data_IF_987290347683
#
_entry.id   IF_987290347683
#
_cell.length_a   1.000
_cell.length_b   1.000
_cell.length_c   1.000
_cell.angle_alpha   90.00
_cell.angle_beta   90.00
_cell.angle_gamma   90.00
#
_symmetry.space_group_name_H-M   'P 1'
#
loop_
_entity.id
_entity.type
_entity.pdbx_description
1 polymer ?
#
# COMPACT_ATOMS: atom_id res chain seq x y z
N UNK A 1 3.32 -0.40 10.75
CA UNK A 1 1.85 -0.34 9.93
C UNK A 1 0.95 -1.31 9.40
N UNK A 2 -0.33 -0.72 9.48
CA UNK A 2 -1.23 -1.70 8.75
C UNK A 2 -1.21 -1.33 7.63
N UNK A 3 -1.20 -2.25 6.50
CA UNK A 3 -1.68 -1.90 4.94
C UNK A 3 -2.50 -2.95 3.95
N UNK A 4 -2.60 -2.52 3.30
CA UNK A 4 -3.36 -3.84 2.10
C UNK A 4 -2.74 -4.17 1.02
N UNK A 5 -2.18 -5.59 0.85
CA UNK A 5 -1.14 -5.58 0.44
C UNK A 5 -1.52 -6.67 -0.92
N UNK A 6 -1.18 -6.67 -2.11
CA UNK A 6 -1.44 -7.58 -3.18
C UNK A 6 -0.71 -8.65 -2.89
N UNK A 7 -0.92 -9.89 -2.55
CA UNK A 7 0.54 -10.71 -2.28
C UNK A 7 0.63 -11.73 -3.74
N UNK A 8 -0.74 -11.49 -4.51
CA UNK A 8 -1.00 -12.52 -5.88
C UNK A 8 -1.77 -11.74 -6.22
N UNK A 9 -1.55 -11.80 -7.86
CA UNK A 9 -2.61 -11.32 -8.56
C UNK A 9 -3.84 -12.03 -8.90
N UNK A 10 -5.22 -11.73 -9.52
CA UNK A 10 -6.46 -12.26 -9.48
C UNK A 10 -6.67 -12.66 -7.73
N UNK A 11 -6.32 -12.10 -6.88
CA UNK A 11 -6.64 -12.21 -5.55
C UNK A 11 -7.05 -11.00 -4.87
N UNK A 12 -7.54 -10.93 -3.85
CA UNK A 12 -8.20 -9.84 -3.08
C UNK A 12 -7.17 -9.28 -2.04
N UNK A 13 -7.05 -7.97 -1.54
CA UNK A 13 -5.76 -7.41 -1.32
C UNK A 13 -5.69 -8.10 0.45
N UNK A 14 -5.02 -8.33 0.90
CA UNK A 14 -4.80 -9.14 2.19
C UNK A 14 -4.35 -7.44 3.18
N UNK A 15 -4.66 -7.73 4.40
CA UNK A 15 -4.93 -6.57 5.08
C UNK A 15 -3.41 -7.33 6.39
N UNK A 16 -2.26 -6.72 6.22
CA UNK A 16 -0.90 -6.80 6.69
C UNK A 16 -0.25 -5.60 7.81
N UNK A 17 0.68 -6.25 8.42
CA UNK A 17 0.89 -5.45 9.09
C UNK A 17 2.65 -5.57 8.74
N UNK A 18 3.16 -4.34 8.60
CA UNK A 18 4.49 -4.09 7.70
C UNK A 18 5.32 -3.56 8.77
N UNK A 19 6.34 -3.67 8.56
CA UNK A 19 7.54 -2.31 9.46
C UNK A 19 8.13 -1.46 8.10
N UNK A 20 8.56 -0.83 8.57
CA UNK A 20 8.44 0.55 7.55
C UNK A 20 9.92 1.35 7.82
N UNK A 21 10.71 1.26 7.33
CA UNK A 21 11.74 1.77 7.18
C UNK A 21 11.90 3.60 7.90
N UNK A 22 12.76 3.91 8.39
CA UNK A 22 13.00 5.25 8.50
C UNK A 22 13.01 6.10 6.82
N UNK A 23 12.60 7.62 7.28
CA UNK A 23 12.88 8.20 5.79
C UNK A 23 14.46 8.39 5.23
N UNK A 24 15.20 8.29 3.86
CA UNK A 24 16.23 8.42 4.09
C UNK A 24 16.46 9.65 3.65
N UNK A 25 17.40 10.25 2.98
CA UNK A 25 17.83 11.70 2.60
C UNK A 25 17.11 11.90 1.43
N UNK A 26 16.15 13.07 1.21
CA UNK A 26 15.44 13.82 0.58
C UNK A 26 14.10 12.65 0.73
N UNK A 27 13.86 11.96 1.34
CA UNK A 27 12.28 11.38 1.51
C UNK A 27 11.29 12.11 2.47
N UNK A 28 10.20 11.81 2.89
CA UNK A 28 9.37 12.41 4.16
C UNK A 28 8.52 10.76 4.33
N UNK A 29 8.02 10.98 5.51
CA UNK A 29 7.03 10.10 5.91
C UNK A 29 5.74 10.69 6.23
N UNK A 30 4.92 10.06 5.63
CA UNK A 30 3.81 10.34 5.83
C UNK A 30 2.95 9.67 6.47
N UNK A 31 1.95 10.05 7.57
CA UNK A 31 0.83 9.39 7.42
C UNK A 31 -0.74 9.60 7.25
N UNK A 32 -0.57 8.62 6.42
CA UNK A 32 -1.43 8.98 5.74
C UNK A 32 -3.11 8.47 6.34
N UNK A 33 -4.10 9.40 6.01
CA UNK A 33 -5.49 9.92 6.65
C UNK A 33 -6.58 8.66 5.91
N UNK A 34 -6.56 8.76 4.41
CA UNK A 34 -7.52 8.50 3.57
C UNK A 34 -6.75 8.23 2.29
N UNK A 35 -6.99 7.20 1.54
CA UNK A 35 -6.51 6.57 0.31
C UNK A 35 -7.92 6.51 -0.62
N UNK A 36 -7.78 6.88 -2.04
CA UNK A 36 -8.84 6.59 -2.78
C UNK A 36 -8.13 5.27 -3.46
N UNK A 37 -8.92 5.04 -3.98
CA UNK A 37 -9.06 3.50 -5.26
C UNK A 37 -9.31 4.12 -6.68
N UNK A 38 -8.33 3.76 -7.30
CA UNK A 38 -7.96 3.95 -9.01
C UNK A 38 -8.39 2.83 -9.69
N UNK A 39 -8.68 3.27 -11.01
CA UNK A 39 -8.88 1.73 -12.14
C UNK A 39 -7.74 1.48 -12.30
N UNK A 40 -6.28 2.29 -12.04
CA UNK A 40 -5.28 1.88 -12.23
C UNK A 40 -4.70 0.62 -10.93
N UNK A 41 -5.34 0.90 -10.06
CA UNK A 41 -5.03 0.18 -8.78
C UNK A 41 -6.10 -1.34 -9.08
N UNK A 42 -7.12 -0.89 -9.47
CA UNK A 42 -7.45 -2.30 -9.97
C UNK A 42 -7.33 -2.86 -11.53
N UNK A 43 -6.79 -2.13 -12.14
CA UNK A 43 -5.98 -2.64 -13.43
C UNK A 43 -4.76 -3.89 -12.94
N UNK A 44 -4.25 -3.51 -12.00
CA UNK A 44 -3.10 -4.66 -11.26
C UNK A 44 -3.56 -5.39 -10.77
N UNK A 45 -4.85 -5.46 -10.23
CA UNK A 45 -5.11 -6.69 -9.16
C UNK A 45 -5.55 -7.44 -10.06
N UNK A 46 -6.61 -7.08 -11.28
CA UNK A 46 -6.92 -8.30 -12.32
C UNK A 46 -6.61 -8.43 -13.66
#
# INVERSE_FOLDING_TARGET
>A
MRAAVLTEINKPLEILDLEQEPPKSKEVRVRVKAAGVCMSDWHIMN
#
